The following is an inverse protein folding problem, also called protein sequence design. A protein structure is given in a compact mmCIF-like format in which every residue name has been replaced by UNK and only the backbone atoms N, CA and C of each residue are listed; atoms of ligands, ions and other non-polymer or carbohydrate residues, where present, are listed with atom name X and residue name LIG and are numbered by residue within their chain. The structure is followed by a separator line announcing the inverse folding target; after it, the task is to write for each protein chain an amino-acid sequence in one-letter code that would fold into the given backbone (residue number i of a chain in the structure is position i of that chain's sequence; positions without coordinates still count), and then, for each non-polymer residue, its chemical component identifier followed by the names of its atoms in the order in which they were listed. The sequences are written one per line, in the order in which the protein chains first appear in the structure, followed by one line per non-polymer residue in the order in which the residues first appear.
data_IF_516637273698
#
_entry.id   IF_516637273698
#
_cell.length_a   1.000
_cell.length_b   1.000
_cell.length_c   1.000
_cell.angle_alpha   90.00
_cell.angle_beta   90.00
_cell.angle_gamma   90.00
#
_symmetry.space_group_name_H-M   'P 1'
#
loop_
_entity.id
_entity.type
_entity.pdbx_description
1 polymer ?
#
# COMPACT_ATOMS: atom_id res chain seq x y z
N UNK A 1 0.03 1.09 -12.44
CA UNK A 1 -0.59 1.64 -13.62
C UNK A 1 -1.93 2.08 -13.31
N UNK A 2 -2.82 1.73 -12.12
CA UNK A 2 -4.07 2.48 -12.07
C UNK A 2 -4.37 3.74 -11.46
N UNK A 3 -2.97 4.34 -10.93
CA UNK A 3 -3.55 5.62 -10.76
C UNK A 3 -3.33 7.11 -11.78
N UNK A 4 -2.48 6.83 -12.65
CA UNK A 4 -2.29 8.06 -13.42
C UNK A 4 -3.71 7.82 -14.78
N UNK A 5 -4.78 6.96 -14.69
CA UNK A 5 -5.72 6.57 -15.82
C UNK A 5 -5.68 5.99 -16.82
N UNK A 6 -4.47 5.18 -16.63
CA UNK A 6 -3.82 4.51 -17.53
C UNK A 6 -3.87 2.84 -17.50
N UNK A 7 -5.07 2.27 -16.65
CA UNK A 7 -5.27 0.63 -16.38
C UNK A 7 -6.86 0.67 -16.69
N UNK A 8 -7.09 -0.45 -17.36
CA UNK A 8 -8.42 -1.33 -17.38
C UNK A 8 -9.27 -0.44 -16.10
N UNK A 9 -10.01 0.45 -16.47
CA UNK A 9 -11.38 0.15 -15.25
C UNK A 9 -12.25 -0.53 -15.12
N UNK A 10 -12.26 -1.49 -15.36
CA UNK A 10 -13.16 -2.91 -15.03
C UNK A 10 -12.35 -3.58 -13.92
N UNK A 11 -11.16 -3.15 -13.34
CA UNK A 11 -10.04 -4.41 -12.98
C UNK A 11 -10.46 -3.38 -11.00
N UNK A 12 -10.52 -4.47 -10.39
CA UNK A 12 -11.25 -3.57 -8.91
C UNK A 12 -9.49 -4.14 -8.23
N UNK A 13 -8.96 -2.80 -8.72
CA UNK A 13 -7.69 -2.81 -7.73
C UNK A 13 -8.02 -1.65 -6.74
N UNK A 14 -6.95 -1.66 -5.57
CA UNK A 14 -7.05 -1.19 -4.28
C UNK A 14 -6.75 0.16 -4.66
N UNK A 15 -5.61 0.59 -5.70
CA UNK A 15 -5.75 2.53 -6.33
C UNK A 15 -6.86 2.40 -6.81
N UNK A 16 -7.76 1.44 -7.27
CA UNK A 16 -9.00 1.80 -8.03
C UNK A 16 -9.95 2.21 -6.66
N UNK A 17 -10.01 1.57 -5.91
CA UNK A 17 -11.00 1.43 -4.75
C UNK A 17 -10.41 2.88 -3.80
N UNK A 18 -9.43 3.54 -3.90
CA UNK A 18 -9.10 4.40 -3.51
C UNK A 18 -9.72 5.86 -4.00
N UNK A 19 -9.61 5.54 -5.62
CA UNK A 19 -9.95 6.85 -6.30
C UNK A 19 -11.35 7.02 -5.98
N UNK A 20 -12.27 5.83 -6.91
CA UNK A 20 -13.36 6.05 -6.41
C UNK A 20 -14.45 6.53 -4.78
N UNK A 21 -13.06 5.88 -3.77
CA UNK A 21 -13.95 6.28 -2.58
C UNK A 21 -13.76 8.12 -2.32
N UNK A 22 -12.49 8.33 -2.77
CA UNK A 22 -12.29 10.03 -2.80
C UNK A 22 -13.42 10.58 -3.70
N UNK A 23 -13.68 9.87 -5.04
CA UNK A 23 -14.65 11.50 -5.51
C UNK A 23 -16.02 10.77 -5.94
N UNK A 24 -16.35 10.05 -4.76
CA UNK A 24 -17.84 9.57 -4.73
C UNK A 24 -17.74 10.36 -2.98
N UNK A 25 -16.61 11.47 -2.45
CA UNK A 25 -17.11 11.83 -0.95
C UNK A 25 -17.37 10.40 0.16
N UNK A 26 -16.86 9.37 -0.42
CA UNK A 26 -16.99 8.59 0.68
C UNK A 26 -16.77 8.70 2.12
N UNK A 27 -15.65 9.73 2.71
CA UNK A 27 -15.58 9.93 3.97
C UNK A 27 -17.30 10.75 4.94
N UNK A 28 -17.60 11.66 3.48
CA UNK A 28 -18.52 12.29 4.07
C UNK A 28 -19.77 11.93 3.83
N UNK A 29 -20.04 10.87 3.29
CA UNK A 29 -20.95 9.64 3.19
C UNK A 29 -21.16 8.22 4.13
N UNK A 30 -20.07 8.54 4.95
CA UNK A 30 -19.99 7.70 6.46
C UNK A 30 -19.43 6.56 6.11
N UNK A 31 -18.77 6.51 4.51
CA UNK A 31 -17.92 4.68 4.02
C UNK A 31 -17.10 5.21 3.99
N UNK A 32 -16.00 5.93 5.48
CA UNK A 32 -14.59 6.05 5.24
C UNK A 32 -13.87 4.66 5.82
N UNK A 33 -14.70 3.61 6.24
CA UNK A 33 -14.03 2.24 6.01
C UNK A 33 -13.14 1.51 4.44
N UNK A 34 -14.07 2.41 3.75
CA UNK A 34 -13.57 1.96 2.11
C UNK A 34 -12.01 2.48 1.61
N UNK A 35 -12.52 3.29 2.49
CA UNK A 35 -10.66 4.43 2.41
C UNK A 35 -9.25 3.71 3.44
N UNK A 36 -9.96 3.26 4.63
CA UNK A 36 -9.29 3.45 5.68
C UNK A 36 -8.35 1.47 5.70
N UNK A 37 -9.15 0.65 5.27
CA UNK A 37 -9.09 -0.69 4.94
C UNK A 37 -7.87 -1.20 3.33
N UNK A 38 -7.61 -0.60 2.41
CA UNK A 38 -6.90 -0.30 1.45
C UNK A 38 -5.40 -0.03 1.94
N UNK A 39 -5.57 1.30 2.64
CA UNK A 39 -4.55 2.34 3.05
C UNK A 39 -3.56 0.90 4.12
N UNK A 40 -4.55 0.58 5.27
CA UNK A 40 -3.75 -0.49 6.62
C UNK A 40 -3.11 -1.17 5.78
N UNK A 41 -3.39 -2.05 4.58
CA UNK A 41 -3.12 -3.07 4.19
C UNK A 41 -2.05 -3.31 3.07
N UNK A 42 -1.64 -1.67 2.59
CA UNK A 42 -0.75 -1.51 1.69
C UNK A 42 0.49 -0.93 2.60
N UNK A 43 -0.27 -0.20 4.14
CA UNK A 43 1.42 0.08 5.08
C UNK A 43 1.85 -1.33 5.37
N UNK A 44 0.98 -2.29 6.14
CA UNK A 44 1.08 -3.53 5.89
C UNK A 44 1.91 -4.54 5.47
N UNK A 45 1.99 -4.39 4.17
CA UNK A 45 2.90 -4.60 3.30
C UNK A 45 4.17 -4.04 3.04
N UNK A 46 4.07 -2.58 3.04
CA UNK A 46 5.36 -1.65 2.95
C UNK A 46 5.97 -2.32 4.66
N UNK A 47 5.78 -2.27 5.28
CA UNK A 47 6.67 -2.43 6.92
C UNK A 47 7.11 -3.97 6.92
N UNK A 48 5.97 -5.07 6.08
CA UNK A 48 6.57 -6.48 5.64
C UNK A 48 7.41 -6.66 4.83
N UNK A 49 7.78 -5.55 3.82
CA UNK A 49 8.87 -5.65 2.90
C UNK A 49 10.29 -4.78 3.51
N UNK A 50 9.77 -3.74 3.87
CA UNK A 50 11.12 -3.05 4.82
C UNK A 50 11.47 -3.87 5.75
N UNK A 51 10.75 -4.63 6.91
CA UNK A 51 11.48 -5.68 7.64
C UNK A 51 12.70 -6.79 6.76
N UNK A 52 11.42 -7.62 5.56
CA UNK A 52 12.64 -8.59 4.92
C UNK A 52 13.99 -7.48 4.06
N UNK A 53 13.95 -6.50 3.75
CA UNK A 53 15.20 -5.78 3.47
C UNK A 53 16.00 -6.08 4.66
N UNK A 54 15.93 -5.10 5.69
CA UNK A 54 16.21 -4.74 6.63
C UNK A 54 17.50 -6.22 6.95
N UNK A 55 16.71 -7.36 6.92
CA UNK A 55 16.96 -8.49 7.68
C UNK A 55 17.74 -9.42 6.68
N UNK A 56 17.51 -8.75 5.47
CA UNK A 56 18.83 -9.20 3.83
C UNK A 56 19.66 -8.32 4.20
N UNK A 57 19.55 -7.25 4.19
CA UNK A 57 20.77 -6.44 4.38
C UNK A 57 21.64 -6.96 5.14
N UNK A 58 21.50 -6.89 7.01
CA UNK A 58 22.17 -7.50 7.79
C UNK A 58 22.81 -8.98 7.08
N UNK A 59 22.32 -10.15 6.15
CA UNK A 59 22.59 -11.02 6.01
C UNK A 59 23.68 -11.15 4.59
N UNK A 60 23.14 -9.99 3.65
CA UNK A 60 24.23 -9.97 2.78
C UNK A 60 25.43 -8.92 3.06
N UNK A 61 25.42 -8.15 4.66
CA UNK A 61 26.48 -7.29 5.21
C UNK A 61 27.42 -8.21 6.06
N UNK A 62 28.21 -8.89 5.83
CA UNK A 62 29.26 -9.60 7.08
C UNK A 62 29.81 -8.34 7.35
N UNK A 63 29.75 -7.47 7.11
CA UNK A 63 30.56 -6.43 8.13
C UNK A 63 29.95 -5.15 9.29
N UNK A 64 28.75 -5.94 9.30
CA UNK A 64 27.41 -4.97 10.17
C UNK A 64 27.82 -6.24 11.53
N UNK A 65 28.60 -6.98 11.60
CA UNK A 65 28.01 -8.08 12.95
C UNK A 65 29.55 -7.98 13.99
N UNK A 66 30.37 -6.89 13.77
CA UNK A 66 31.26 -6.99 14.85
C UNK A 66 30.95 -5.71 15.88
N UNK A 67 29.71 -5.10 16.17
CA UNK A 67 29.85 -4.30 17.13
C UNK A 67 28.26 -4.92 17.98
#
# INVERSE_FOLDING_TARGET
LAFLGLGEPTLPTWGKMLNDAYNLGAVYQGYWWWILLPIALIFGIAIAFATIGYSLEKILNPRLREE
#
